data_IF_567459589697
#
_entry.id   IF_567459589697
#
_cell.length_a   1.000
_cell.length_b   1.000
_cell.length_c   1.000
_cell.angle_alpha   90.00
_cell.angle_beta   90.00
_cell.angle_gamma   90.00
#
_symmetry.space_group_name_H-M   'P 1'
#
loop_
_entity.id
_entity.type
_entity.pdbx_description
1 polymer ?
#
# COMPACT_ATOMS: atom_id res chain seq x y z
N UNK A 1 2.04 10.88 -9.90
CA UNK A 1 1.25 10.96 -10.88
C UNK A 1 -0.05 10.17 -10.99
N UNK A 2 -0.47 8.73 -11.70
CA UNK A 2 -1.13 8.01 -11.84
C UNK A 2 -2.77 8.56 -10.82
N UNK A 3 -2.45 8.61 -9.44
CA UNK A 3 -3.97 9.21 -8.90
C UNK A 3 -3.96 10.49 -9.21
N UNK A 4 -2.98 11.17 -9.00
CA UNK A 4 -3.39 13.03 -9.30
C UNK A 4 -4.25 12.99 -10.71
N UNK A 5 -3.87 12.06 -11.94
CA UNK A 5 -4.90 12.12 -13.43
C UNK A 5 -5.81 11.42 -13.09
N UNK A 6 -5.84 10.16 -11.99
CA UNK A 6 -7.51 9.69 -12.27
C UNK A 6 -8.30 10.37 -10.96
N UNK A 7 -7.61 11.00 -9.80
CA UNK A 7 -8.94 12.37 -9.39
C UNK A 7 -9.43 13.85 -10.28
N UNK A 8 -8.61 13.60 -11.21
CA UNK A 8 -9.21 14.70 -12.65
C UNK A 8 -9.95 14.23 -13.78
N UNK A 9 -10.29 12.69 -13.30
CA UNK A 9 -10.64 12.09 -14.61
C UNK A 9 -12.57 11.78 -13.94
N UNK A 10 -13.33 12.59 -15.11
CA UNK A 10 -14.42 12.91 -14.55
C UNK A 10 -15.34 11.04 -14.37
N UNK A 11 -14.34 10.08 -14.80
CA UNK A 11 -14.80 8.24 -14.42
C UNK A 11 -14.69 8.46 -13.34
N UNK A 12 -14.25 9.83 -12.21
CA UNK A 12 -14.32 9.17 -10.51
C UNK A 12 -15.50 9.82 -9.76
N UNK A 13 -16.18 10.68 -10.77
CA UNK A 13 -17.31 11.64 -10.05
C UNK A 13 -18.74 10.49 -9.56
N UNK A 14 -18.31 9.21 -10.36
CA UNK A 14 -19.69 8.23 -9.36
C UNK A 14 -19.44 8.50 -7.70
N UNK A 15 -17.75 7.82 -7.81
CA UNK A 15 -17.19 7.58 -6.20
C UNK A 15 -16.97 8.85 -5.47
N UNK A 16 -16.67 10.01 -5.71
CA UNK A 16 -16.54 11.26 -5.45
C UNK A 16 -18.55 11.74 -4.58
N UNK A 17 -18.96 11.50 -5.80
CA UNK A 17 -20.56 11.82 -5.34
C UNK A 17 -21.07 10.66 -4.53
N UNK A 18 -20.86 9.70 -4.52
CA UNK A 18 -21.20 8.76 -3.53
C UNK A 18 -20.75 9.22 -2.28
N UNK A 19 -19.61 9.54 -2.24
CA UNK A 19 -18.63 9.81 -0.40
C UNK A 19 -19.56 11.48 -0.28
N UNK A 20 -19.67 12.03 -0.69
CA UNK A 20 -20.39 13.83 -0.29
C UNK A 20 -21.88 12.77 0.13
N UNK A 21 -22.51 12.42 -0.59
CA UNK A 21 -23.65 12.13 -0.17
C UNK A 21 -24.33 10.98 1.39
N UNK A 22 -22.77 11.16 1.73
CA UNK A 22 -23.13 9.92 2.99
C UNK A 22 -23.95 11.13 3.95
N UNK A 23 -24.26 10.21 5.11
CA UNK A 23 -24.67 11.15 6.49
C UNK A 23 -23.80 12.08 7.61
N UNK A 24 -22.48 11.55 7.29
CA UNK A 24 -21.38 12.67 7.65
C UNK A 24 -20.19 12.06 6.77
N UNK A 25 -20.49 13.49 5.11
CA UNK A 25 -19.71 13.04 4.45
C UNK A 25 -18.04 14.10 4.31
N UNK A 26 -17.08 13.04 4.22
CA UNK A 26 -15.40 13.80 4.14
C UNK A 26 -15.34 14.71 2.92
N UNK A 27 -16.23 14.75 1.91
CA UNK A 27 -16.40 15.59 0.92
C UNK A 27 -17.66 16.61 0.90
N UNK A 28 -17.41 18.10 0.92
CA UNK A 28 -18.99 19.07 1.21
C UNK A 28 -19.42 18.89 -0.64
N UNK A 29 -20.87 18.59 -0.23
CA UNK A 29 -21.89 18.33 -1.39
C UNK A 29 -21.97 19.32 -2.48
N UNK A 30 -21.31 20.81 -2.36
CA UNK A 30 -20.76 21.66 -3.30
C UNK A 30 -19.46 20.48 -4.14
N UNK A 31 -19.08 19.56 -3.82
CA UNK A 31 -18.24 19.00 -4.77
C UNK A 31 -18.73 17.53 -5.53
N UNK A 32 -19.88 17.30 -5.10
CA UNK A 32 -20.64 16.41 -5.32
C UNK A 32 -20.80 15.83 -7.03
N UNK A 33 -20.67 16.82 -7.95
CA UNK A 33 -20.25 16.95 -9.74
C UNK A 33 -18.83 17.62 -10.10
N UNK A 34 -17.78 16.71 -8.93
CA UNK A 34 -16.53 17.10 -9.46
C UNK A 34 -15.97 15.52 -9.79
N UNK A 35 -14.95 15.07 -10.43
CA UNK A 35 -14.52 16.22 -11.32
C UNK A 35 -15.02 16.04 -12.26
N UNK A 36 -15.30 17.68 -13.06
CA UNK A 36 -15.92 17.87 -14.03
C UNK A 36 -15.57 17.83 -15.41
N UNK A 37 -16.46 17.29 -16.38
CA UNK A 37 -15.84 16.94 -17.83
C UNK A 37 -14.18 17.67 -18.47
N UNK A 38 -13.40 17.28 -19.10
CA UNK A 38 -12.04 17.44 -19.52
C UNK A 38 -13.03 18.67 -20.95
N UNK A 39 -11.87 19.82 -20.17
CA UNK A 39 -12.16 20.95 -21.62
C UNK A 39 -11.77 20.43 -23.09
N UNK A 40 -12.94 20.72 -24.06
CA UNK A 40 -13.25 20.27 -25.51
C UNK A 40 -12.04 21.60 -26.24
N UNK A 41 -11.68 22.38 -25.57
CA UNK A 41 -11.07 22.95 -26.79
C UNK A 41 -11.74 24.23 -27.12
N UNK A 42 -13.12 23.78 -27.02
CA UNK A 42 -14.06 25.14 -28.02
C UNK A 42 -14.40 25.97 -26.43
N UNK A 43 -15.19 24.93 -26.00
CA UNK A 43 -15.94 25.43 -24.82
C UNK A 43 -15.05 25.65 -23.71
N UNK A 44 -14.48 26.69 -23.31
CA UNK A 44 -13.66 27.36 -22.29
C UNK A 44 -13.77 27.22 -20.85
N UNK A 45 -15.36 27.35 -21.03
CA UNK A 45 -16.25 27.46 -20.26
C UNK A 45 -16.06 26.69 -18.51
N UNK A 46 -15.75 25.72 -18.28
CA UNK A 46 -15.95 24.29 -17.36
C UNK A 46 -14.99 23.79 -16.36
N UNK A 47 -13.96 23.41 -16.51
CA UNK A 47 -12.77 23.43 -15.86
C UNK A 47 -11.32 23.21 -16.65
N UNK A 48 -10.28 24.67 -15.87
CA UNK A 48 -9.13 23.97 -16.21
C UNK A 48 -8.49 23.05 -15.28
N UNK A 49 -8.12 22.14 -15.15
CA UNK A 49 -7.08 20.83 -14.67
C UNK A 49 -6.00 21.23 -14.93
N UNK A 50 -5.32 21.18 -13.85
CA UNK A 50 -3.79 20.87 -13.40
C UNK A 50 -3.28 20.35 -12.49
N UNK A 51 -1.96 19.85 -12.57
CA UNK A 51 -1.18 18.62 -11.99
C UNK A 51 0.17 19.38 -11.74
N UNK A 52 0.73 19.40 -10.42
CA UNK A 52 1.93 19.91 -9.84
C UNK A 52 2.67 18.58 -9.16
N UNK A 53 3.05 18.04 -10.16
CA UNK A 53 4.04 17.19 -10.02
C UNK A 53 5.71 17.57 -9.20
N UNK A 54 5.81 17.04 -7.50
CA UNK A 54 6.67 17.23 -7.31
C UNK A 54 7.54 15.84 -6.67
N UNK A 55 9.10 15.22 -6.86
CA UNK A 55 9.65 14.41 -7.38
C UNK A 55 11.18 14.82 -7.13
N UNK A 56 11.80 13.60 -6.47
CA UNK A 56 13.26 13.47 -6.48
C UNK A 56 13.68 12.64 -7.76
N UNK A 57 12.82 12.71 -8.76
CA UNK A 57 13.19 12.37 -9.85
C UNK A 57 13.31 10.94 -10.15
N UNK A 58 13.44 10.60 -9.60
CA UNK A 58 14.51 8.63 -9.33
C UNK A 58 13.23 8.12 -8.87
N UNK A 59 13.21 6.63 -10.15
CA UNK A 59 12.60 5.41 -10.06
C UNK A 59 13.67 4.43 -9.68
N UNK A 60 12.84 3.82 -8.60
CA UNK A 60 14.28 3.04 -7.93
C UNK A 60 13.70 1.20 -8.05
N UNK A 61 14.55 0.18 -8.22
CA UNK A 61 14.04 -1.03 -8.69
C UNK A 61 13.70 -1.62 -6.93
N UNK A 62 12.38 -1.66 -7.15
CA UNK A 62 12.16 -2.12 -5.71
C UNK A 62 10.63 -3.75 -5.84
N UNK A 63 10.39 -4.54 -5.43
CA UNK A 63 9.63 -5.55 -5.32
C UNK A 63 8.20 -4.63 -5.18
N UNK A 64 7.84 -4.91 -6.31
CA UNK A 64 6.26 -4.70 -6.11
C UNK A 64 5.34 -6.26 -5.92
N UNK A 65 3.86 -5.86 -5.04
CA UNK A 65 3.01 -6.94 -4.83
C UNK A 65 2.55 -7.65 -6.38
N UNK A 66 2.31 -8.51 -6.67
CA UNK A 66 2.09 -9.48 -7.64
C UNK A 66 0.90 -9.19 -8.50
N UNK A 67 0.43 -8.91 -9.92
CA UNK A 67 -0.74 -8.74 -9.93
C UNK A 67 -2.08 -9.02 -9.11
N UNK A 68 -2.33 -11.01 -9.40
CA UNK A 68 -2.77 -11.27 -8.53
C UNK A 68 -2.84 -11.65 -7.23
N UNK A 69 -1.95 -11.12 -6.47
CA UNK A 69 -1.68 -10.80 -5.07
C UNK A 69 -2.31 -9.97 -4.50
N UNK A 70 -2.76 -8.56 -5.47
CA UNK A 70 -3.72 -7.48 -4.86
C UNK A 70 -5.15 -7.69 -4.12
N UNK A 71 -5.79 -8.54 -4.95
CA UNK A 71 -7.04 -8.58 -4.54
C UNK A 71 -7.08 -10.15 -3.86
N UNK A 72 -8.36 -10.17 -3.56
CA UNK A 72 -9.00 -11.92 -3.19
C UNK A 72 -8.27 -12.37 -1.86
N UNK A 73 -9.30 -13.71 -1.37
CA UNK A 73 -8.62 -13.98 -0.33
C UNK A 73 -6.67 -15.03 -0.57
N UNK A 74 -6.47 -14.83 0.58
CA UNK A 74 -4.88 -15.14 0.90
C UNK A 74 -4.96 -16.87 1.68
N UNK A 75 -4.06 -17.85 1.47
CA UNK A 75 -4.13 -18.92 2.43
C UNK A 75 -4.17 -18.27 3.94
N UNK A 76 -3.98 -17.04 4.56
CA UNK A 76 -3.34 -16.66 5.84
C UNK A 76 -4.58 -16.35 6.50
N UNK A 77 -5.36 -17.18 7.41
CA UNK A 77 -6.16 -16.92 8.55
C UNK A 77 -5.81 -16.67 9.56
N UNK A 78 -6.66 -15.63 10.44
CA UNK A 78 -6.37 -14.89 11.47
C UNK A 78 -7.40 -15.57 12.27
N UNK A 79 -6.79 -16.26 13.48
CA UNK A 79 -7.39 -16.26 14.82
C UNK A 79 -7.72 -14.88 15.96
N UNK A 80 -9.11 -14.79 16.64
CA UNK A 80 -9.71 -14.40 16.90
C UNK A 80 -10.22 -14.09 18.47
N UNK A 81 -10.24 -15.42 18.65
CA UNK A 81 -10.56 -16.02 20.36
C UNK A 81 -9.77 -15.44 21.08
N UNK A 82 -8.38 -16.07 21.01
CA UNK A 82 -7.40 -15.76 22.04
C UNK A 82 -7.10 -14.04 22.82
N UNK A 83 -7.57 -13.10 21.60
CA UNK A 83 -6.94 -11.89 21.72
C UNK A 83 -5.36 -11.51 21.27
N UNK A 84 -4.87 -12.33 21.35
CA UNK A 84 -3.62 -12.86 20.46
C UNK A 84 -3.56 -12.96 19.02
N UNK A 85 -3.11 -11.87 17.91
CA UNK A 85 -3.21 -11.58 16.63
C UNK A 85 -2.46 -13.14 16.05
N UNK A 86 -2.97 -14.31 16.46
CA UNK A 86 -2.28 -15.17 15.71
C UNK A 86 -2.66 -15.70 14.17
N UNK A 87 -1.80 -15.89 13.26
CA UNK A 87 -1.42 -16.27 12.48
C UNK A 87 -1.07 -17.72 11.67
N UNK A 88 -2.19 -18.13 10.87
CA UNK A 88 -2.11 -19.84 10.40
C UNK A 88 -2.28 -19.38 8.50
N UNK A 89 -1.47 -20.34 8.06
CA UNK A 89 -1.15 -20.48 6.65
C UNK A 89 -1.43 -21.88 6.70
N UNK A 90 -2.68 -22.09 5.69
CA UNK A 90 -3.13 -22.98 5.08
C UNK A 90 -2.81 -23.74 4.21
N UNK A 91 -2.44 -25.04 4.19
CA UNK A 91 -1.77 -25.79 2.98
C UNK A 91 -2.83 -26.89 2.42
N UNK A 92 -3.14 -27.05 1.42
CA UNK A 92 -3.75 -27.86 0.80
C UNK A 92 -3.74 -28.84 0.49
N UNK A 93 -2.30 -29.02 0.18
CA UNK A 93 -1.95 -30.43 -0.06
C UNK A 93 -1.74 -30.88 0.65
N UNK A 94 -1.08 -30.47 2.16
CA UNK A 94 -1.38 -31.35 3.15
C UNK A 94 -2.57 -31.28 4.14
N UNK A 95 -3.82 -30.94 3.64
CA UNK A 95 -4.93 -30.27 4.14
C UNK A 95 -4.74 -29.82 6.12
N UNK A 96 -3.58 -28.93 5.93
CA UNK A 96 -3.16 -28.39 7.51
C UNK A 96 -2.88 -27.32 7.55
N UNK A 97 -2.64 -27.04 8.32
CA UNK A 97 -2.01 -25.41 8.79
C UNK A 97 -0.51 -25.23 9.36
N UNK A 98 -0.09 -24.17 9.06
CA UNK A 98 0.99 -23.61 10.01
C UNK A 98 0.61 -22.87 10.79
N UNK A 99 1.16 -22.76 12.29
CA UNK A 99 1.06 -21.50 13.29
C UNK A 99 2.09 -21.05 12.77
N UNK A 100 2.29 -20.04 12.47
CA UNK A 100 3.40 -19.21 12.23
C UNK A 100 4.16 -18.48 13.69
N UNK A 101 3.39 -18.36 14.93
CA UNK A 101 4.05 -17.92 15.51
C UNK A 101 4.86 -19.21 16.30
N UNK A 102 3.84 -20.12 16.26
CA UNK A 102 4.86 -21.23 17.38
C UNK A 102 5.77 -22.51 16.08
N UNK A 103 5.91 -21.89 14.78
CA UNK A 103 6.46 -22.52 13.54
C UNK A 103 5.95 -24.28 13.78
N UNK A 104 4.90 -24.38 14.36
CA UNK A 104 3.77 -26.20 14.42
C UNK A 104 3.30 -26.33 13.31
N UNK A 105 3.08 -27.59 12.80
CA UNK A 105 1.68 -27.73 11.88
C UNK A 105 0.92 -28.38 13.13
N UNK A 106 -0.47 -27.84 12.39
CA UNK A 106 -1.39 -28.07 13.38
C UNK A 106 -3.04 -28.70 11.98
N UNK A 107 -3.34 -29.38 12.57
CA UNK A 107 -4.99 -30.27 11.50
C UNK A 107 -5.91 -28.96 11.62
N UNK A 108 -6.17 -27.96 12.14
CA UNK A 108 -6.97 -27.10 11.87
C UNK A 108 -6.20 -25.46 13.45
N UNK A 109 -6.25 -24.31 12.93
CA UNK A 109 -6.32 -23.63 13.31
C UNK A 109 -6.59 -23.20 15.00
N UNK A 110 -6.18 -22.36 15.81
CA UNK A 110 -6.58 -22.22 17.04
C UNK A 110 -5.76 -21.47 17.73
N UNK A 111 -5.98 -21.47 19.28
CA UNK A 111 -4.95 -21.12 20.30
C UNK A 111 -4.51 -21.87 21.54
N UNK A 112 -3.38 -21.70 22.11
CA UNK A 112 -2.93 -22.01 23.09
C UNK A 112 -3.61 -21.29 24.80
N UNK A 113 -4.40 -22.08 25.09
CA UNK A 113 -5.10 -21.34 26.28
C UNK A 113 -4.55 -22.10 27.95
N UNK A 114 -4.20 -21.28 29.23
CA UNK A 114 -3.67 -21.88 29.95
C UNK A 114 -4.77 -22.09 30.64
N UNK A 115 -4.11 -23.64 30.93
CA UNK A 115 -5.63 -25.00 31.79
C UNK A 115 -4.67 -24.92 33.10
N UNK A 116 -3.63 -24.10 33.53
CA UNK A 116 -3.30 -24.19 34.97
C UNK A 116 -2.10 -24.34 34.90
N UNK A 117 -1.33 -24.37 36.11
CA UNK A 117 -0.23 -24.11 36.46
C UNK A 117 0.51 -25.78 37.22
N UNK A 118 1.84 -25.85 36.70
CA UNK A 118 2.64 -26.97 37.29
C UNK A 118 3.98 -26.65 37.78
N UNK A 119 4.61 -27.90 38.86
CA UNK A 119 5.93 -26.69 39.12
C UNK A 119 7.13 -28.15 38.46
N UNK A 120 7.88 -27.20 37.76
CA UNK A 120 8.81 -27.73 37.01
C UNK A 120 10.15 -27.40 38.20
N UNK A 121 11.16 -28.22 37.93
CA UNK A 121 12.09 -28.50 39.22
C UNK A 121 13.57 -28.48 37.98
N UNK A 122 14.01 -27.43 37.69
CA UNK A 122 15.37 -27.90 37.00
C UNK A 122 16.52 -27.57 37.69
N UNK A 123 17.67 -28.30 37.75
CA UNK A 123 18.72 -28.72 38.70
C UNK A 123 19.69 -28.05 37.75
N UNK A 124 20.14 -26.79 38.83
CA UNK A 124 21.45 -26.16 38.35
C UNK A 124 22.44 -26.25 38.94
N UNK A 125 24.39 -26.40 38.47
CA UNK A 125 25.15 -26.32 38.92
C UNK A 125 25.66 -25.30 39.15
N UNK A 126 26.39 -24.92 40.31
CA UNK A 126 27.25 -23.70 40.69
C UNK A 126 28.23 -24.11 41.56
N UNK A 127 29.44 -23.67 40.68
CA UNK A 127 30.80 -24.43 41.31
C UNK A 127 31.12 -25.66 41.53
N UNK A 128 31.08 -26.27 42.66
CA UNK A 128 30.57 -27.66 42.80
C UNK A 128 29.66 -28.39 43.48
N UNK A 129 28.73 -27.66 43.96
CA UNK A 129 27.56 -27.76 44.19
C UNK A 129 26.51 -28.11 42.96
N UNK A 130 25.27 -28.58 43.63
CA UNK A 130 24.04 -28.62 42.30
C UNK A 130 23.07 -28.38 43.54
N UNK A 131 22.21 -27.76 42.88
CA UNK A 131 21.01 -26.72 43.69
C UNK A 131 19.87 -27.09 42.71
N UNK A 132 18.70 -27.40 43.56
CA UNK A 132 17.11 -27.86 42.69
C UNK A 132 16.53 -26.39 43.14
N UNK A 133 16.18 -25.64 41.38
CA UNK A 133 15.54 -24.89 41.76
C UNK A 133 14.22 -25.18 41.16
N UNK A 134 12.64 -24.98 41.41
CA UNK A 134 11.37 -25.13 41.19
C UNK A 134 11.03 -23.84 41.01
N UNK A 135 9.97 -23.63 39.92
CA UNK A 135 9.06 -22.91 39.38
C UNK A 135 7.54 -22.88 39.12
N UNK A 136 6.58 -22.37 39.27
CA UNK A 136 5.62 -22.68 38.95
C UNK A 136 5.54 -22.23 37.27
N UNK A 137 4.99 -23.40 36.22
CA UNK A 137 5.42 -22.96 34.99
C UNK A 137 3.33 -22.93 34.35
N UNK A 138 2.91 -22.30 33.80
CA UNK A 138 1.54 -22.37 32.86
C UNK A 138 1.89 -23.50 32.52
N UNK A 139 0.45 -24.48 32.32
CA UNK A 139 0.67 -25.41 31.32
C UNK A 139 -0.69 -25.12 30.53
N UNK A 140 -0.78 -25.56 29.02
CA UNK A 140 -1.10 -25.22 27.81
C UNK A 140 -1.96 -26.35 27.30
N UNK A 141 -3.33 -25.76 26.65
CA UNK A 141 -3.99 -26.50 26.03
C UNK A 141 -3.88 -25.70 24.88
N UNK A 142 -4.40 -26.81 23.19
CA UNK A 142 -4.62 -26.40 22.49
C UNK A 142 -6.16 -26.48 22.36
N UNK A 143 -7.11 -24.99 22.20
CA UNK A 143 -8.27 -24.81 21.69
C UNK A 143 -8.32 -24.63 19.93
N UNK A 144 -9.06 -25.58 19.49
CA UNK A 144 -9.53 -25.22 17.64
C UNK A 144 -10.58 -24.32 17.74
N UNK A 145 -9.71 -23.13 16.55
CA UNK A 145 -11.15 -22.00 16.54
C UNK A 145 -12.46 -23.03 16.04
N UNK A 146 -13.39 -22.60 15.78
CA UNK A 146 -14.59 -22.74 14.86
C UNK A 146 -13.85 -22.18 13.67
N UNK A 147 -13.96 -22.71 12.07
CA UNK A 147 -13.71 -22.16 10.71
C UNK A 147 -15.21 -21.97 10.47
N UNK A 148 -16.52 -22.23 10.96
CA UNK A 148 -17.87 -21.73 10.84
C UNK A 148 -18.17 -20.40 11.62
N UNK A 149 -17.06 -19.95 11.79
CA UNK A 149 -17.61 -18.76 13.10
C UNK A 149 -16.47 -17.62 12.41
N UNK A 150 -16.70 -16.72 11.51
CA UNK A 150 -16.00 -15.38 11.07
C UNK A 150 -15.31 -14.75 12.16
N UNK A 151 -15.92 -14.61 13.79
CA UNK A 151 -15.97 -14.28 15.22
C UNK A 151 -14.19 -15.06 15.75
N UNK A 152 -13.90 -16.45 15.33
CA UNK A 152 -13.06 -17.29 15.67
C UNK A 152 -12.07 -17.30 14.56
N UNK A 153 -11.80 -17.68 13.89
CA UNK A 153 -10.87 -17.00 12.78
C UNK A 153 -11.77 -17.16 11.45
N UNK A 154 -10.58 -15.84 10.94
CA UNK A 154 -10.71 -15.56 9.33
C UNK A 154 -10.43 -15.53 8.25
N UNK A 155 -10.45 -15.88 6.79
CA UNK A 155 -9.78 -16.08 6.00
C UNK A 155 -9.57 -14.04 5.45
N UNK A 156 -7.80 -13.87 5.80
CA UNK A 156 -7.65 -12.50 5.14
C UNK A 156 -7.45 -12.30 3.79
N UNK A 157 -7.86 -11.00 3.41
CA UNK A 157 -7.76 -10.78 2.03
C UNK A 157 -6.41 -10.14 1.74
N UNK A 158 -6.01 -10.26 0.50
CA UNK A 158 -4.35 -9.59 0.08
C UNK A 158 -4.47 -7.86 0.82
N UNK A 159 -5.37 -7.19 0.84
CA UNK A 159 -4.94 -6.15 0.88
C UNK A 159 -4.98 -6.18 2.80
N UNK A 160 -5.70 -7.17 3.13
CA UNK A 160 -5.78 -6.62 4.61
C UNK A 160 -4.46 -7.46 5.41
N UNK A 161 -4.40 -8.28 4.79
CA UNK A 161 -2.50 -9.14 4.98
C UNK A 161 -1.69 -8.00 4.60
N UNK A 162 -1.42 -6.88 3.54
CA UNK A 162 -0.55 -5.68 3.67
C UNK A 162 -0.71 -5.09 4.28
N UNK A 163 -1.87 -4.65 5.26
CA UNK A 163 -2.50 -3.68 6.21
C UNK A 163 -1.50 -4.48 7.69
N UNK A 164 -1.52 -5.43 8.12
CA UNK A 164 -0.92 -6.54 9.15
C UNK A 164 0.28 -6.24 8.58
N UNK A 165 1.00 -6.96 7.75
CA UNK A 165 1.81 -7.59 7.77
C UNK A 165 3.27 -6.24 6.66
N UNK A 166 4.63 -6.73 7.42
CA UNK A 166 5.40 -5.90 6.07
C UNK A 166 6.33 -6.90 4.68
N UNK A 167 6.63 -6.10 4.28
CA UNK A 167 6.67 -6.69 2.75
C UNK A 167 7.95 -7.85 2.70
N UNK A 168 8.88 -7.65 3.77
CA UNK A 168 9.79 -8.58 4.20
C UNK A 168 9.42 -9.61 5.13
N UNK A 169 7.91 -10.11 5.93
CA UNK A 169 7.22 -10.96 6.55
C UNK A 169 6.89 -11.61 5.29
N UNK A 170 6.00 -11.22 4.31
CA UNK A 170 5.25 -11.45 3.01
C UNK A 170 6.06 -12.43 2.64
N UNK A 171 7.12 -11.63 2.23
CA UNK A 171 8.70 -12.45 1.26
C UNK A 171 8.97 -13.74 2.32
N UNK A 172 9.10 -12.81 3.50
CA UNK A 172 10.03 -14.86 4.39
C UNK A 172 8.76 -15.79 4.39
N UNK A 173 7.54 -15.54 4.20
CA UNK A 173 6.63 -16.77 4.18
C UNK A 173 6.40 -16.74 2.71
N UNK A 174 7.06 -16.07 1.93
CA UNK A 174 7.68 -17.08 0.31
C UNK A 174 6.86 -16.43 -0.78
N UNK A 175 6.02 -17.41 -0.98
CA UNK A 175 4.43 -17.14 -1.87
C UNK A 175 3.44 -17.70 -1.42
N UNK A 176 3.38 -18.34 0.12
CA UNK A 176 2.43 -18.87 0.89
C UNK A 176 2.51 -20.56 0.25
N UNK A 177 3.93 -21.24 0.06
CA UNK A 177 4.56 -22.26 0.29
C UNK A 177 4.14 -23.49 -1.32
N UNK A 178 3.37 -23.00 -2.36
CA UNK A 178 3.55 -23.76 -3.57
C UNK A 178 3.11 -23.18 -5.26
N UNK A 179 3.27 -21.96 -5.32
CA UNK A 179 3.35 -20.91 -6.36
C UNK A 179 4.76 -20.47 -6.72
N UNK A 180 5.50 -20.51 -7.95
CA UNK A 180 6.64 -21.06 -8.73
C UNK A 180 7.01 -19.02 -8.40
N UNK A 181 6.25 -18.05 -8.45
CA UNK A 181 6.00 -16.35 -8.34
C UNK A 181 6.10 -15.88 -7.24
N UNK A 182 7.32 -15.54 -6.86
CA UNK A 182 7.38 -14.38 -5.57
C UNK A 182 5.95 -14.07 -4.70
N UNK A 183 5.80 -13.76 -3.45
CA UNK A 183 5.14 -13.18 -3.10
C UNK A 183 5.18 -11.68 -3.89
N UNK A 184 6.03 -11.20 -4.40
CA UNK A 184 6.59 -9.65 -5.01
C UNK A 184 7.30 -10.05 -6.47
N UNK A 185 6.62 -8.97 -7.27
CA UNK A 185 7.21 -8.92 -8.56
C UNK A 185 8.69 -8.16 -8.71
N UNK A 186 9.65 -8.54 -9.16
CA UNK A 186 11.16 -8.16 -9.07
C UNK A 186 11.91 -7.84 -10.48
N UNK A 187 10.39 -7.78 -11.12
CA UNK A 187 10.46 -7.96 -13.06
C UNK A 187 10.20 -5.91 -12.86
N UNK A 188 9.35 -4.91 -12.22
CA UNK A 188 9.51 -3.80 -12.22
C UNK A 188 10.71 -3.08 -12.15
N UNK A 189 11.65 -2.53 -13.34
CA UNK A 189 12.47 -2.28 -13.70
C UNK A 189 12.52 -0.58 -13.42
N UNK A 190 13.55 0.30 -13.19
CA UNK A 190 13.30 2.01 -13.47
C UNK A 190 12.52 1.94 -15.03
N UNK A 191 12.81 1.33 -16.08
CA UNK A 191 12.62 1.96 -16.93
C UNK A 191 11.33 1.61 -17.34
N UNK A 192 10.80 0.66 -16.60
CA UNK A 192 9.09 0.59 -16.63
C UNK A 192 8.12 1.32 -16.35
N UNK A 193 8.88 1.91 -14.69
CA UNK A 193 8.39 2.89 -14.08
C UNK A 193 8.46 4.04 -14.62
N UNK A 194 9.17 4.59 -15.81
CA UNK A 194 9.48 5.50 -16.69
C UNK A 194 8.38 5.73 -17.44
N UNK A 195 8.65 4.39 -18.65
CA UNK A 195 7.28 4.23 -19.09
C UNK A 195 5.85 4.71 -18.66
N UNK A 196 5.69 3.92 -17.50
CA UNK A 196 4.73 4.05 -16.73
C UNK A 196 3.90 5.72 -16.37
N UNK A 197 5.31 6.45 -16.23
CA UNK A 197 4.51 7.41 -15.67
C UNK A 197 4.59 8.80 -16.95
N UNK A 198 5.26 8.46 -17.93
CA UNK A 198 5.41 8.92 -19.15
C UNK A 198 3.84 8.60 -19.67
N UNK A 199 3.44 7.00 -20.11
CA UNK A 199 1.95 6.99 -20.36
C UNK A 199 1.19 8.12 -19.94
N UNK A 200 1.41 7.65 -18.76
CA UNK A 200 0.46 8.81 -17.41
C UNK A 200 0.51 10.31 -17.61
N UNK A 201 1.40 10.96 -18.18
CA UNK A 201 1.80 11.94 -18.23
C UNK A 201 1.24 12.70 -19.78
N UNK A 202 1.56 11.44 -21.00
CA UNK A 202 0.72 11.66 -22.13
C UNK A 202 -0.82 11.47 -22.37
N UNK A 203 -1.35 10.55 -21.97
CA UNK A 203 -2.88 10.28 -21.30
C UNK A 203 -3.38 11.87 -20.67
N UNK A 204 -2.95 12.34 -20.19
CA UNK A 204 -2.94 13.54 -19.25
C UNK A 204 -3.20 14.70 -20.14
N UNK A 205 -1.71 15.18 -21.10
CA UNK A 205 -1.85 16.43 -21.91
C UNK A 205 -2.63 15.85 -22.82
N UNK A 206 -3.05 14.72 -23.38
CA UNK A 206 -3.74 14.70 -24.21
C UNK A 206 -5.37 14.79 -24.21
N UNK A 207 -5.69 14.76 -22.73
CA UNK A 207 -7.12 15.43 -22.14
C UNK A 207 -6.77 17.13 -21.66
N UNK A 208 -5.62 17.29 -22.04
CA UNK A 208 -5.71 19.09 -22.06
C UNK A 208 -5.50 19.30 -20.38
N UNK A 209 -4.87 18.36 -19.78
CA UNK A 209 -4.20 18.48 -18.40
C UNK A 209 -2.52 19.28 -18.15
N UNK A 210 -2.97 20.05 -17.48
CA UNK A 210 -1.74 21.21 -17.82
C UNK A 210 -0.92 20.84 -16.39
N UNK A 211 0.24 20.15 -17.27
CA UNK A 211 1.14 19.07 -15.87
C UNK A 211 2.47 20.16 -15.77
N UNK A 212 3.14 20.61 -14.70
CA UNK A 212 3.87 21.46 -14.32
C UNK A 212 4.50 20.56 -13.15
N UNK A 213 6.00 20.25 -13.76
CA UNK A 213 6.52 19.67 -12.62
C UNK A 213 7.83 19.98 -12.10
N UNK A 214 8.50 19.60 -10.27
CA UNK A 214 9.72 20.14 -9.64
C UNK A 214 10.12 18.83 -9.82
N UNK A 215 11.23 19.33 -10.48
CA UNK A 215 12.59 18.23 -10.06
C UNK A 215 12.87 19.11 -8.78
N UNK A 216 12.62 18.34 -7.29
CA UNK A 216 13.35 18.77 -6.40
C UNK A 216 14.44 17.43 -6.14
N UNK A 217 15.84 18.35 -6.10
CA UNK A 217 17.06 17.64 -5.71
C UNK A 217 17.52 16.45 -6.52
N UNK A 218 16.99 16.72 -7.85
CA UNK A 218 17.25 15.48 -8.90
C UNK A 218 18.88 15.85 -9.33
N UNK A 219 19.40 14.33 -9.55
CA UNK A 219 20.74 14.30 -10.50
C UNK A 219 20.30 14.35 -11.95
N UNK A 220 21.02 15.18 -12.50
CA UNK A 220 20.88 15.76 -13.78
C UNK A 220 20.30 14.59 -14.83
N UNK A 221 21.20 13.33 -14.85
CA UNK A 221 20.61 12.05 -15.37
C UNK A 221 18.85 11.50 -15.21
N UNK A 222 18.40 12.15 -14.07
CA UNK A 222 17.16 12.07 -13.81
C UNK A 222 16.50 12.89 -14.54
N UNK A 223 16.56 14.59 -14.39
CA UNK A 223 16.01 15.74 -15.05
C UNK A 223 15.12 15.63 -16.19
N UNK A 224 15.57 14.93 -16.82
CA UNK A 224 15.08 14.01 -18.71
C UNK A 224 13.33 13.97 -18.07
N UNK A 225 13.59 13.09 -17.40
CA UNK A 225 12.31 12.31 -16.51
C UNK A 225 10.74 13.21 -16.36
N UNK A 226 11.76 14.46 -15.80
CA UNK A 226 10.41 15.16 -15.27
C UNK A 226 10.32 16.26 -16.22
N UNK A 227 11.40 16.67 -17.24
CA UNK A 227 11.33 17.35 -18.17
C UNK A 227 10.08 17.08 -19.31
N UNK A 228 10.14 15.96 -19.68
CA UNK A 228 9.41 15.21 -20.72
C UNK A 228 7.85 14.56 -20.21
N UNK A 229 7.51 14.74 -18.94
CA UNK A 229 6.60 14.66 -18.13
C UNK A 229 5.66 16.25 -18.21
N UNK A 230 6.27 17.28 -18.45
CA UNK A 230 5.76 18.72 -18.17
C UNK A 230 5.19 18.84 -19.24
N UNK A 231 4.31 19.77 -19.54
CA UNK A 231 3.24 19.76 -20.71
C UNK A 231 4.01 20.80 -21.94
N UNK A 232 5.24 21.89 -20.75
CA UNK A 232 6.43 22.21 -22.20
C UNK A 232 7.67 22.74 -21.16
N UNK A 233 8.28 23.25 -21.54
CA UNK A 233 9.81 23.28 -21.23
C UNK A 233 10.10 24.78 -20.22
N UNK A 234 8.65 25.15 -20.23
CA UNK A 234 8.30 26.19 -19.08
C UNK A 234 7.52 26.12 -17.95
N UNK A 235 7.34 24.87 -17.53
CA UNK A 235 6.40 23.82 -16.79
C UNK A 235 7.69 22.71 -16.18
N UNK A 236 8.40 22.92 -16.74
CA UNK A 236 9.24 22.06 -15.54
C UNK A 236 10.77 23.34 -15.10
N UNK A 237 10.02 22.92 -13.84
CA UNK A 237 11.21 23.77 -12.63
C UNK A 237 12.17 22.84 -12.05
N UNK A 238 13.43 23.09 -12.36
CA UNK A 238 14.75 22.23 -11.62
C UNK A 238 15.04 23.05 -10.12
N UNK A 239 15.05 22.30 -9.13
CA UNK A 239 14.89 22.73 -7.89
C UNK A 239 15.94 21.93 -6.93
N UNK A 240 16.82 23.23 -6.43
CA UNK A 240 17.95 22.65 -5.51
C UNK A 240 17.61 23.06 -4.34
N UNK A 241 17.40 22.72 -3.00
CA UNK A 241 17.66 23.45 -1.70
C UNK A 241 16.17 24.22 -1.23
N UNK A 242 16.52 25.63 -1.04
CA UNK A 242 15.40 26.64 -0.57
C UNK A 242 14.91 26.96 -1.35
N UNK A 243 14.89 26.65 -3.04
CA UNK A 243 13.98 27.21 -3.92
C UNK A 243 12.56 27.06 -4.16
N UNK A 244 12.25 26.34 -3.81
CA UNK A 244 10.99 25.50 -3.55
C UNK A 244 9.74 26.43 -3.56
N UNK A 245 10.43 27.23 -2.46
CA UNK A 245 8.89 28.56 -2.58
C UNK A 245 8.99 29.46 -3.98
N UNK A 246 10.17 29.61 -4.54
CA UNK A 246 10.25 30.53 -6.13
C UNK A 246 9.33 29.74 -7.04
N UNK A 247 9.46 28.22 -7.10
CA UNK A 247 8.73 27.42 -8.23
C UNK A 247 7.31 27.47 -7.50
N UNK A 248 6.70 27.31 -6.73
CA UNK A 248 5.61 27.33 -6.72
C UNK A 248 4.67 29.29 -6.26
N UNK A 249 5.64 29.90 -6.27
CA UNK A 249 5.08 31.38 -6.86
C UNK A 249 4.97 31.04 -7.98
N UNK A 250 5.57 30.87 -9.05
CA UNK A 250 6.06 31.09 -10.36
C UNK A 250 4.91 30.33 -10.99
N UNK A 251 4.60 29.32 -10.46
CA UNK A 251 3.55 27.83 -11.03
C UNK A 251 2.04 28.94 -10.41
N UNK A 252 2.06 29.15 -9.29
CA UNK A 252 0.94 29.99 -8.86
C UNK A 252 0.49 31.31 -9.92
N UNK A 253 1.53 31.97 -10.32
CA UNK A 253 1.44 33.19 -11.49
C UNK A 253 0.82 32.40 -12.68
N UNK A 254 1.56 31.79 -12.88
CA UNK A 254 1.39 31.10 -14.61
C UNK A 254 -0.22 30.35 -14.74
N UNK A 255 -0.55 30.10 -13.01
CA UNK A 255 -2.14 29.54 -12.97
C UNK A 255 -3.11 31.04 -12.80
N UNK A 256 -2.97 31.80 -12.28
CA UNK A 256 -3.75 32.73 -12.36
C UNK A 256 -3.65 33.58 -13.92
N UNK A 257 -2.81 33.61 -14.26
CA UNK A 257 -2.72 34.28 -15.47
C UNK A 257 -3.88 33.75 -16.45
N UNK A 258 -3.84 32.20 -16.83
CA UNK A 258 -4.46 31.52 -17.20
C UNK A 258 -6.10 32.08 -16.98
N UNK A 259 -6.48 31.82 -15.43
CA UNK A 259 -8.26 32.12 -15.19
C UNK A 259 -8.10 34.22 -15.36
N UNK A 260 -7.25 34.91 -15.74
CA UNK A 260 -7.40 36.35 -15.97
C UNK A 260 -7.92 36.68 -17.18
N UNK A 261 -7.37 35.78 -18.41
CA UNK A 261 -7.78 36.06 -19.85
C UNK A 261 -8.64 34.87 -20.46
N UNK A 262 -9.04 34.40 -19.51
CA UNK A 262 -10.79 33.56 -19.72
C UNK A 262 -11.84 33.79 -19.00
#
# INVERSE_FOLDING_TARGET
MKWGVALLDPAAQPAIKAISEKANPNIDPLFAERPLPFGDGINIRDSSKVIVLMTDGKHEGRPFMNADKRRGPTPVYQELTSGDDNLFIYYEDDDNFLDIDNNVRVNSPGSYQITGEEEECTWYQYRRNWYKKCEMVPTYTYVEADMDDENSIRQLTWPELFVLKTESWIDNYGPLYYEPTSGLDFGITPTTQDNNLFASCDAAKKEKILIFTIGFEVEDAYLDVMRDCASTENHFFDVDGTNISAAFAAIASQINRLRLTQ
#
